data_IF_964513627119
#
_entry.id   IF_964513627119
#
_cell.length_a   1.000
_cell.length_b   1.000
_cell.length_c   1.000
_cell.angle_alpha   90.00
_cell.angle_beta   90.00
_cell.angle_gamma   90.00
#
_symmetry.space_group_name_H-M   'P 1'
#
loop_
_entity.id
_entity.type
_entity.pdbx_description
1 polymer ?
#
# COMPACT_ATOMS: atom_id res chain seq x y z
N UNK A 1 -3.33 -13.60 -4.48
CA UNK A 1 -2.41 -13.54 -5.04
C UNK A 1 -2.77 -11.81 -5.73
N UNK A 2 -1.41 -11.77 -5.51
CA UNK A 2 -1.44 -10.25 -6.27
C UNK A 2 -1.67 -9.85 -7.71
N UNK A 3 -1.96 -9.07 -8.24
CA UNK A 3 -1.85 -8.08 -9.48
C UNK A 3 -0.57 -7.58 -10.24
N UNK A 4 -0.09 -7.94 -11.21
CA UNK A 4 0.94 -7.48 -11.60
C UNK A 4 1.04 -6.49 -13.00
N UNK A 5 1.13 -5.59 -13.04
CA UNK A 5 1.26 -4.72 -14.77
C UNK A 5 2.24 -5.27 -14.90
N UNK A 6 2.28 -5.38 -16.40
CA UNK A 6 3.02 -5.78 -17.31
C UNK A 6 3.30 -4.62 -18.58
N UNK A 7 4.61 -3.67 -19.14
CA UNK A 7 4.32 -2.91 -20.24
C UNK A 7 5.09 -3.67 -21.26
N UNK A 8 4.74 -3.68 -22.78
CA UNK A 8 5.41 -3.88 -24.02
C UNK A 8 5.74 -2.56 -24.37
N UNK A 9 6.73 -2.84 -25.13
CA UNK A 9 7.58 -1.92 -26.19
C UNK A 9 6.81 -0.70 -26.67
N UNK A 10 5.68 -1.08 -27.37
CA UNK A 10 4.62 -0.84 -28.02
C UNK A 10 4.28 0.83 -27.08
N UNK A 11 4.65 0.50 -25.42
CA UNK A 11 3.92 1.11 -24.70
C UNK A 11 2.85 1.28 -23.74
N UNK A 12 1.65 -0.33 -24.26
CA UNK A 12 0.82 -0.48 -23.90
C UNK A 12 1.03 -1.09 -22.68
N UNK A 13 0.18 -1.40 -21.95
CA UNK A 13 0.01 -1.58 -20.28
C UNK A 13 -1.25 -3.20 -20.41
N UNK A 14 -0.81 -3.86 -19.44
CA UNK A 14 -1.91 -5.09 -19.16
C UNK A 14 -0.78 -5.85 -18.08
N UNK A 15 -2.66 -6.20 -16.96
CA UNK A 15 -2.38 -6.59 -15.93
C UNK A 15 -2.74 -8.08 -15.78
N UNK A 16 -1.54 -8.79 -14.96
CA UNK A 16 -2.28 -10.13 -14.83
C UNK A 16 -2.02 -10.39 -13.04
N UNK A 17 -2.59 -11.97 -12.89
CA UNK A 17 -2.70 -12.32 -11.58
C UNK A 17 -1.89 -13.38 -11.50
N UNK A 18 -0.56 -13.26 -10.42
CA UNK A 18 0.87 -13.76 -10.45
C UNK A 18 1.00 -14.23 -9.11
N UNK A 19 1.50 -15.39 -8.66
CA UNK A 19 1.95 -15.85 -7.32
C UNK A 19 3.16 -14.87 -7.29
N UNK A 20 3.54 -14.44 -6.40
CA UNK A 20 4.63 -13.94 -5.50
C UNK A 20 5.80 -14.49 -5.74
N UNK A 21 6.00 -16.21 -5.79
CA UNK A 21 6.53 -16.95 -5.75
C UNK A 21 7.46 -17.51 -6.95
N UNK A 22 6.15 -17.21 -8.08
CA UNK A 22 6.71 -17.14 -9.83
C UNK A 22 7.06 -16.25 -10.03
N UNK A 23 8.37 -16.63 -10.97
CA UNK A 23 9.12 -15.91 -11.95
C UNK A 23 8.55 -15.02 -13.12
N UNK A 24 9.04 -13.43 -13.06
CA UNK A 24 8.05 -12.48 -13.95
C UNK A 24 8.21 -12.55 -15.02
N UNK A 25 6.81 -12.48 -15.84
CA UNK A 25 7.24 -12.49 -17.51
C UNK A 25 7.90 -12.21 -18.10
N UNK A 26 8.79 -12.45 -19.41
CA UNK A 26 10.14 -11.77 -20.02
C UNK A 26 9.52 -11.69 -21.04
N UNK A 27 8.11 -12.31 -21.57
CA UNK A 27 7.55 -12.23 -23.25
C UNK A 27 6.04 -12.22 -22.54
N UNK A 28 5.01 -11.39 -23.31
CA UNK A 28 3.80 -11.68 -23.10
C UNK A 28 3.02 -12.42 -23.79
N UNK A 29 2.26 -13.26 -23.19
CA UNK A 29 1.76 -14.80 -23.71
C UNK A 29 1.07 -14.26 -24.45
N UNK A 30 0.48 -13.43 -25.30
CA UNK A 30 -0.50 -13.17 -26.16
C UNK A 30 0.15 -13.12 -27.76
N UNK A 31 1.07 -11.83 -27.41
CA UNK A 31 1.68 -11.29 -28.72
C UNK A 31 3.49 -12.24 -28.90
N UNK A 32 4.11 -12.53 -27.75
CA UNK A 32 5.17 -12.92 -27.57
C UNK A 32 6.33 -11.89 -27.55
N UNK A 33 6.13 -10.79 -27.49
CA UNK A 33 6.90 -9.24 -27.49
C UNK A 33 7.44 -9.53 -26.27
N UNK A 34 8.82 -8.95 -25.52
CA UNK A 34 9.51 -8.84 -25.04
C UNK A 34 9.06 -7.92 -23.79
N UNK A 35 8.19 -8.03 -22.23
CA UNK A 35 8.12 -7.32 -21.26
C UNK A 35 8.78 -6.74 -20.59
N UNK A 36 8.54 -5.90 -19.57
CA UNK A 36 9.21 -5.78 -18.35
C UNK A 36 7.34 -5.31 -17.22
N UNK A 37 8.01 -5.79 -15.88
CA UNK A 37 7.33 -5.89 -15.10
C UNK A 37 6.88 -4.12 -14.80
N UNK A 38 5.99 -3.36 -14.21
CA UNK A 38 6.10 -2.40 -13.97
C UNK A 38 5.76 -2.32 -12.24
N UNK A 39 7.25 -1.63 -12.01
CA UNK A 39 7.12 -1.21 -9.82
C UNK A 39 6.30 0.37 -9.90
N UNK A 40 4.81 0.07 -9.30
CA UNK A 40 4.52 1.12 -8.87
C UNK A 40 5.39 2.09 -7.73
N UNK A 41 5.78 2.86 -7.80
CA UNK A 41 6.21 4.03 -6.46
C UNK A 41 5.81 3.47 -5.59
N UNK A 42 5.57 2.73 -4.06
CA UNK A 42 4.46 3.10 -2.91
C UNK A 42 4.81 4.58 -2.38
N UNK A 43 4.01 5.15 -1.87
CA UNK A 43 3.88 6.09 -1.04
C UNK A 43 4.40 5.85 0.33
N UNK A 44 5.49 5.78 0.53
CA UNK A 44 6.30 5.75 1.46
C UNK A 44 6.09 6.74 2.71
N UNK A 45 5.52 6.34 3.84
CA UNK A 45 5.50 6.85 4.87
C UNK A 45 6.08 6.67 6.56
N UNK A 46 7.36 7.68 6.70
CA UNK A 46 8.71 7.34 7.59
C UNK A 46 7.79 8.34 8.90
N UNK A 47 7.95 7.53 9.61
CA UNK A 47 7.23 7.41 10.74
C UNK A 47 8.43 7.30 12.10
N UNK A 48 8.90 7.75 12.86
CA UNK A 48 9.78 7.81 14.07
C UNK A 48 11.03 8.38 13.96
N UNK A 49 11.91 8.57 14.81
CA UNK A 49 13.14 9.10 14.78
C UNK A 49 14.68 8.77 14.39
N UNK A 50 14.60 7.28 14.44
CA UNK A 50 15.54 6.74 14.22
C UNK A 50 15.49 6.13 12.32
N UNK A 51 14.92 6.59 11.88
CA UNK A 51 14.83 6.25 10.27
C UNK A 51 15.87 7.19 9.51
N UNK A 52 15.54 8.54 9.26
CA UNK A 52 16.35 9.64 8.98
C UNK A 52 17.36 9.81 9.66
N UNK A 53 17.91 9.73 11.13
CA UNK A 53 19.33 9.97 11.77
C UNK A 53 20.08 9.46 10.78
N UNK A 54 20.68 10.10 10.12
CA UNK A 54 22.18 9.58 9.28
C UNK A 54 23.20 9.72 10.39
N UNK A 55 23.85 8.99 10.92
CA UNK A 55 24.94 8.50 11.90
C UNK A 55 25.94 9.79 12.66
N UNK A 56 25.27 11.32 11.72
CA UNK A 56 26.18 12.24 12.03
C UNK A 56 25.31 13.35 12.34
N UNK A 57 24.40 12.96 13.63
CA UNK A 57 23.91 14.09 14.17
C UNK A 57 24.06 14.08 16.01
N UNK A 58 24.63 15.10 16.21
CA UNK A 58 24.88 15.34 17.40
C UNK A 58 23.88 14.95 18.65
N UNK A 59 24.08 14.99 19.39
CA UNK A 59 23.33 14.01 20.70
C UNK A 59 21.99 15.14 20.95
N UNK A 60 22.38 16.12 21.12
CA UNK A 60 20.99 17.61 20.89
C UNK A 60 20.01 17.79 19.87
N UNK A 61 20.70 17.27 18.85
CA UNK A 61 19.83 17.38 17.76
C UNK A 61 18.62 16.57 17.30
N UNK A 62 19.22 14.75 17.86
CA UNK A 62 18.66 13.59 17.57
C UNK A 62 17.49 13.59 18.60
N UNK A 63 17.48 14.50 19.96
CA UNK A 63 16.22 14.63 20.93
C UNK A 63 15.42 15.23 20.40
N UNK A 64 15.65 16.70 19.86
CA UNK A 64 14.74 17.73 19.41
C UNK A 64 13.97 16.70 18.37
N UNK A 65 14.92 15.92 17.29
CA UNK A 65 13.86 14.77 16.02
C UNK A 65 13.12 14.11 17.03
N UNK A 66 13.35 13.12 17.66
CA UNK A 66 12.66 12.66 18.82
C UNK A 66 11.22 13.04 19.17
N UNK A 67 11.28 14.41 19.39
CA UNK A 67 10.18 14.87 20.33
C UNK A 67 9.09 15.53 19.08
N UNK A 68 9.59 15.72 18.07
CA UNK A 68 8.98 15.99 16.94
C UNK A 68 8.23 14.66 16.19
N UNK A 69 9.18 13.37 16.04
CA UNK A 69 8.61 12.45 15.72
C UNK A 69 7.30 11.84 16.56
N UNK A 70 7.63 11.93 17.65
CA UNK A 70 6.90 11.28 18.62
C UNK A 70 5.23 12.17 18.53
N UNK A 71 5.35 13.64 18.52
CA UNK A 71 4.12 14.15 18.39
C UNK A 71 3.52 13.89 17.04
N UNK A 72 4.25 13.78 15.92
CA UNK A 72 3.72 13.54 14.98
C UNK A 72 3.07 12.24 14.78
N UNK A 73 3.50 11.31 14.83
CA UNK A 73 3.60 9.71 15.05
C UNK A 73 1.52 10.25 16.13
N UNK A 74 1.21 10.62 17.04
CA UNK A 74 0.90 10.42 17.92
C UNK A 74 -0.93 11.10 17.15
N UNK A 75 -0.26 12.43 16.32
CA UNK A 75 -1.40 13.21 16.22
C UNK A 75 -1.87 12.59 14.71
N UNK A 76 -1.20 11.32 14.07
CA UNK A 76 -2.12 10.62 12.97
C UNK A 76 -2.75 9.20 13.58
N UNK A 77 -1.94 8.87 14.38
CA UNK A 77 -2.85 8.03 15.21
C UNK A 77 -4.12 8.15 15.38
N UNK A 78 -4.25 9.42 16.34
CA UNK A 78 -5.51 9.88 16.29
C UNK A 78 -6.39 9.86 15.63
N UNK A 79 -5.88 10.53 13.84
CA UNK A 79 -6.78 10.72 12.63
C UNK A 79 -7.11 9.56 11.82
N UNK A 80 -6.31 8.08 12.22
CA UNK A 80 -6.55 7.30 11.64
C UNK A 80 -7.43 6.22 12.55
N UNK A 81 -7.41 6.53 14.18
CA UNK A 81 -8.58 5.88 15.16
C UNK A 81 -10.14 6.74 15.00
N UNK A 82 -9.74 7.87 14.37
CA UNK A 82 -11.17 8.54 13.77
C UNK A 82 -11.83 8.33 12.60
N UNK A 83 -10.75 8.30 11.78
CA UNK A 83 -11.28 7.62 10.44
C UNK A 83 -11.89 6.12 10.60
N UNK A 84 -11.41 5.14 11.01
CA UNK A 84 -11.33 3.82 11.10
C UNK A 84 -12.79 4.09 12.26
N UNK A 85 -13.27 4.86 12.73
CA UNK A 85 -14.52 5.13 14.36
C UNK A 85 -15.12 4.98 13.18
N UNK A 86 -15.11 6.38 12.04
CA UNK A 86 -16.30 6.70 11.57
C UNK A 86 -16.72 5.63 10.18
N UNK A 87 -15.88 4.99 9.63
CA UNK A 87 -15.71 3.82 8.07
C UNK A 87 -16.83 3.02 9.41
N UNK A 88 -16.73 2.45 10.55
CA UNK A 88 -17.16 1.49 11.70
C UNK A 88 -18.92 1.71 11.60
N UNK A 89 -18.78 3.17 12.09
CA UNK A 89 -20.03 3.22 12.30
C UNK A 89 -21.35 3.89 11.03
N UNK A 90 -20.31 4.21 10.10
CA UNK A 90 -21.22 4.12 8.71
C UNK A 90 -21.21 2.34 8.25
N UNK A 91 -20.47 1.98 8.12
CA UNK A 91 -21.21 0.11 7.74
C UNK A 91 -22.03 -0.85 9.31
N UNK A 92 -22.35 -0.08 10.48
CA UNK A 92 -23.49 -0.30 11.04
C UNK A 92 -24.91 0.48 10.55
N UNK A 93 -24.84 1.18 9.88
CA UNK A 93 -25.86 1.66 9.52
C UNK A 93 -26.43 1.28 7.90
N UNK A 94 -25.72 0.01 7.65
CA UNK A 94 -26.13 -0.20 6.79
C UNK A 94 -27.66 -1.59 6.71
N UNK A 95 -28.77 -1.88 6.14
CA UNK A 95 -29.63 -2.69 6.74
C UNK A 95 -29.09 -3.83 5.85
N UNK A 96 -29.43 -5.03 6.63
CA UNK A 96 -28.75 -6.54 6.18
C UNK A 96 -29.76 -7.54 5.14
N UNK A 97 -28.90 -7.32 3.52
CA UNK A 97 -29.52 -8.11 2.73
C UNK A 97 -30.24 -9.60 3.04
N UNK A 98 -32.07 -9.35 3.27
CA UNK A 98 -32.42 -10.64 3.32
C UNK A 98 -31.63 -11.84 2.65
N UNK A 99 -31.73 -12.98 3.49
CA UNK A 99 -31.49 -13.83 2.62
C UNK A 99 -31.97 -14.46 1.64
N UNK A 100 -32.06 -14.69 0.39
CA UNK A 100 -32.95 -15.14 -0.72
C UNK A 100 -33.10 -16.50 -0.77
N UNK A 101 -34.04 -17.09 -0.89
CA UNK A 101 -34.54 -18.53 -0.47
C UNK A 101 -34.11 -19.35 -2.21
N UNK A 102 -33.11 -20.63 -1.29
CA UNK A 102 -32.95 -21.19 -2.84
C UNK A 102 -33.67 -22.66 -3.00
N UNK A 103 -34.62 -22.72 -3.84
CA UNK A 103 -35.38 -24.26 -3.99
C UNK A 103 -33.92 -25.15 -4.95
N UNK A 104 -34.65 -26.17 -4.72
CA UNK A 104 -33.57 -27.26 -5.49
C UNK A 104 -34.69 -27.37 -7.48
#
# INVERSE_FOLDING_TARGET
MPTYEYRRPDGTTFEIVQRISEDALTHDPETGVPVTRVLFAPAVHYKGSGFYANDYGTQKGNRELEKAAEAGADAHDDKFRKQRAERQKAEAAKPAPKPAPKTP
#
